data_IF_835185984652
#
_entry.id   IF_835185984652
#
_cell.length_a   1.000
_cell.length_b   1.000
_cell.length_c   1.000
_cell.angle_alpha   90.00
_cell.angle_beta   90.00
_cell.angle_gamma   90.00
#
_symmetry.space_group_name_H-M   'P 1'
#
loop_
_entity.id
_entity.type
_entity.pdbx_description
1 polymer ?
#
# COMPACT_ATOMS: atom_id res chain seq x y z
N UNK A 1 -79.55 -68.49 11.11
CA UNK A 1 -78.55 -68.60 11.51
C UNK A 1 -76.73 -68.04 10.43
N UNK A 2 -76.40 -67.10 9.81
CA UNK A 2 -75.02 -67.01 9.53
C UNK A 2 -74.68 -65.42 9.14
N UNK A 3 -73.93 -64.87 9.96
CA UNK A 3 -72.86 -63.95 9.50
C UNK A 3 -71.60 -64.48 9.69
N UNK A 4 -70.50 -63.85 8.94
CA UNK A 4 -70.47 -62.27 8.34
C UNK A 4 -69.26 -62.21 7.13
N UNK A 5 -69.22 -61.12 6.58
CA UNK A 5 -67.69 -60.92 6.81
C UNK A 5 -67.63 -59.26 5.83
N UNK A 6 -67.33 -58.16 6.95
CA UNK A 6 -67.51 -57.63 6.95
C UNK A 6 -65.69 -56.56 6.12
N UNK A 7 -65.72 -55.72 4.88
CA UNK A 7 -64.98 -55.14 4.79
C UNK A 7 -63.52 -54.89 5.34
N UNK A 8 -62.26 -55.71 4.72
CA UNK A 8 -60.97 -55.65 5.81
C UNK A 8 -60.38 -54.07 5.74
N UNK A 9 -60.63 -53.51 6.63
CA UNK A 9 -59.75 -52.64 7.67
C UNK A 9 -58.20 -52.30 7.03
N UNK A 10 -57.48 -53.29 6.31
CA UNK A 10 -55.95 -53.51 6.47
C UNK A 10 -55.75 -52.69 4.99
N UNK A 11 -56.19 -52.23 3.99
CA UNK A 11 -55.61 -51.79 2.98
C UNK A 11 -55.74 -50.08 2.37
N UNK A 12 -54.52 -49.44 3.83
CA UNK A 12 -53.87 -48.24 3.01
C UNK A 12 -52.70 -48.19 3.91
N UNK A 13 -51.34 -47.18 3.49
CA UNK A 13 -51.35 -46.40 2.26
C UNK A 13 -49.81 -46.99 1.60
N UNK A 14 -49.53 -47.90 0.55
CA UNK A 14 -47.78 -47.99 0.21
C UNK A 14 -48.06 -46.73 -0.59
N UNK A 15 -48.78 -45.79 -1.11
CA UNK A 15 -48.34 -44.87 -1.96
C UNK A 15 -47.74 -43.75 -1.62
N UNK A 16 -48.06 -43.77 -0.06
CA UNK A 16 -47.77 -42.67 0.54
C UNK A 16 -46.01 -42.30 0.97
N UNK A 17 -45.36 -43.94 1.27
CA UNK A 17 -44.46 -43.56 1.17
C UNK A 17 -42.93 -43.21 -0.07
N UNK A 18 -43.44 -43.87 -1.53
CA UNK A 18 -42.90 -43.38 -1.99
C UNK A 18 -43.19 -41.96 -2.96
N UNK A 19 -43.73 -41.22 -2.78
CA UNK A 19 -44.52 -39.49 -3.20
C UNK A 19 -42.84 -38.89 -2.33
N UNK A 20 -42.94 -39.06 -0.93
CA UNK A 20 -41.85 -39.15 0.19
C UNK A 20 -40.59 -38.38 -0.47
N UNK A 21 -39.90 -39.99 -0.79
CA UNK A 21 -39.03 -40.29 -1.21
C UNK A 21 -38.16 -38.82 -2.43
N UNK A 22 -39.24 -38.92 -3.52
CA UNK A 22 -39.77 -37.95 -4.58
C UNK A 22 -39.27 -36.53 -4.23
N UNK A 23 -39.75 -36.20 -3.15
CA UNK A 23 -39.79 -34.77 -3.05
C UNK A 23 -38.79 -34.65 -2.34
N UNK A 24 -38.17 -35.30 -1.62
CA UNK A 24 -36.84 -35.22 -0.37
C UNK A 24 -35.66 -35.32 -1.24
N UNK A 25 -35.64 -35.83 -2.71
CA UNK A 25 -34.77 -36.05 -3.23
C UNK A 25 -34.46 -34.60 -4.53
N UNK A 26 -35.77 -34.16 -4.49
CA UNK A 26 -36.17 -32.85 -5.07
C UNK A 26 -35.26 -31.63 -4.29
N UNK A 27 -35.50 -31.53 -3.26
CA UNK A 27 -35.25 -30.80 -1.87
C UNK A 27 -33.66 -30.84 -2.03
N UNK A 28 -32.99 -32.07 -1.75
CA UNK A 28 -31.55 -32.24 -1.90
C UNK A 28 -30.64 -31.74 -2.78
N UNK A 29 -31.30 -32.27 -3.98
CA UNK A 29 -30.64 -30.96 -5.37
C UNK A 29 -30.99 -29.61 -5.23
N UNK A 30 -32.15 -29.01 -4.90
CA UNK A 30 -32.15 -27.52 -4.77
C UNK A 30 -30.84 -27.25 -3.46
N UNK A 31 -30.73 -27.70 -2.59
CA UNK A 31 -30.15 -27.64 -1.88
C UNK A 31 -28.40 -27.56 -2.06
N UNK A 32 -28.10 -28.61 -3.36
CA UNK A 32 -26.79 -28.75 -3.47
C UNK A 32 -26.46 -27.65 -4.73
N UNK A 33 -27.42 -27.21 -5.48
CA UNK A 33 -27.86 -26.23 -6.61
C UNK A 33 -27.25 -24.78 -5.71
N UNK A 34 -28.11 -24.37 -4.55
CA UNK A 34 -27.87 -23.38 -3.46
C UNK A 34 -26.25 -23.19 -3.31
N UNK A 35 -25.82 -24.63 -2.82
CA UNK A 35 -24.49 -24.71 -1.80
C UNK A 35 -23.49 -24.65 -2.91
N UNK A 36 -23.95 -24.56 -4.21
CA UNK A 36 -22.62 -24.73 -5.41
C UNK A 36 -22.67 -23.29 -5.82
N UNK A 37 -23.90 -22.46 -6.27
CA UNK A 37 -24.41 -21.07 -6.59
C UNK A 37 -23.18 -19.88 -5.41
N UNK A 38 -23.60 -20.09 -3.90
CA UNK A 38 -23.14 -19.73 -2.50
C UNK A 38 -21.33 -20.35 -2.64
N UNK A 39 -20.75 -21.01 -3.23
CA UNK A 39 -19.60 -21.65 -3.30
C UNK A 39 -19.25 -20.79 -4.12
N UNK A 40 -19.78 -21.16 -5.29
CA UNK A 40 -18.84 -19.69 -6.62
C UNK A 40 -19.08 -18.21 -5.89
N UNK A 41 -20.34 -17.92 -5.86
CA UNK A 41 -19.91 -16.57 -5.19
C UNK A 41 -18.67 -16.30 -4.00
N UNK A 42 -18.80 -17.05 -3.37
CA UNK A 42 -18.39 -16.83 -2.12
C UNK A 42 -16.54 -17.10 -2.93
N UNK A 43 -16.03 -17.70 -3.83
CA UNK A 43 -15.02 -18.01 -4.43
C UNK A 43 -14.44 -16.45 -5.06
N UNK A 44 -15.76 -16.08 -5.35
CA UNK A 44 -15.33 -14.01 -6.29
C UNK A 44 -15.18 -13.88 -5.05
N UNK A 45 -15.83 -13.65 -3.83
CA UNK A 45 -15.47 -13.00 -2.76
C UNK A 45 -14.11 -13.17 -2.58
N UNK A 46 -13.75 -14.15 -2.54
CA UNK A 46 -12.72 -14.62 -1.04
C UNK A 46 -11.21 -14.12 -2.01
N UNK A 47 -11.83 -14.05 -3.98
CA UNK A 47 -10.75 -14.10 -4.75
C UNK A 47 -10.51 -12.14 -4.54
N UNK A 48 -11.97 -11.88 -4.52
CA UNK A 48 -11.64 -10.03 -4.22
C UNK A 48 -11.19 -9.56 -2.79
N UNK A 49 -11.31 -10.42 -1.99
CA UNK A 49 -10.50 -10.17 -0.47
C UNK A 49 -9.55 -10.26 0.00
N UNK A 50 -8.59 -10.97 -1.10
CA UNK A 50 -7.20 -10.28 -1.22
C UNK A 50 -6.89 -9.93 -2.37
N UNK A 51 -7.88 -9.02 -2.55
CA UNK A 51 -7.48 -7.59 -3.12
C UNK A 51 -7.13 -6.90 -2.13
N UNK A 52 -7.88 -6.61 -0.84
CA UNK A 52 -7.86 -6.04 0.45
C UNK A 52 -7.04 -5.94 1.08
N UNK A 53 -6.50 -7.25 1.23
CA UNK A 53 -5.08 -7.24 2.58
C UNK A 53 -4.26 -6.53 1.51
N UNK A 54 -3.81 -6.64 0.10
CA UNK A 54 -2.73 -5.94 -0.32
C UNK A 54 -2.87 -4.65 -0.39
N UNK A 55 -3.90 -4.03 -0.22
CA UNK A 55 -4.54 -2.53 -0.32
C UNK A 55 -4.10 -1.72 1.02
N UNK A 56 -4.00 -2.71 2.67
CA UNK A 56 -3.71 -2.49 3.45
C UNK A 56 -2.19 -2.04 4.10
N UNK A 57 -2.03 -3.77 3.38
CA UNK A 57 -0.23 -3.37 3.86
C UNK A 57 0.56 -2.29 2.52
N UNK A 58 0.16 -1.91 1.18
CA UNK A 58 0.57 -0.44 0.13
C UNK A 58 0.12 0.80 1.25
N UNK A 59 -1.15 1.14 1.84
CA UNK A 59 -1.45 2.05 2.98
C UNK A 59 -0.90 2.08 3.69
N UNK A 60 -0.22 1.09 4.44
CA UNK A 60 0.13 1.35 5.74
C UNK A 60 1.91 1.58 4.97
N UNK A 61 2.53 0.97 4.11
CA UNK A 61 3.72 1.62 3.72
C UNK A 61 4.09 3.15 3.32
N UNK A 62 2.55 3.38 2.33
CA UNK A 62 2.68 4.72 2.42
C UNK A 62 2.95 5.64 3.23
N UNK A 63 1.84 5.41 4.25
CA UNK A 63 1.72 6.51 5.43
C UNK A 63 3.06 6.44 6.27
N UNK A 64 3.62 5.25 6.43
CA UNK A 64 5.30 4.97 6.75
C UNK A 64 6.31 5.84 5.83
N UNK A 65 5.88 6.14 4.81
CA UNK A 65 6.87 6.70 4.17
C UNK A 65 6.42 8.11 4.12
N UNK A 66 5.00 8.64 4.44
CA UNK A 66 4.62 10.11 4.27
C UNK A 66 5.06 10.67 5.59
N UNK A 67 5.45 10.15 6.62
CA UNK A 67 5.81 10.26 7.66
C UNK A 67 7.66 10.52 7.66
N UNK A 68 8.30 9.42 7.41
CA UNK A 68 9.49 9.96 7.08
C UNK A 68 10.25 10.79 6.00
N UNK A 69 9.24 11.23 5.12
CA UNK A 69 9.10 12.26 4.53
C UNK A 69 9.05 13.53 5.21
N UNK A 70 7.90 14.06 5.57
CA UNK A 70 8.29 14.64 6.54
C UNK A 70 9.06 15.37 7.52
N UNK A 71 9.14 14.54 8.36
CA UNK A 71 10.83 14.70 9.30
C UNK A 71 12.16 14.78 8.22
N UNK A 72 12.02 14.12 7.12
CA UNK A 72 13.36 14.13 6.20
C UNK A 72 13.08 15.72 5.77
N UNK A 73 12.38 16.56 5.45
CA UNK A 73 11.89 18.01 5.25
C UNK A 73 11.81 18.94 6.29
N UNK A 74 11.69 18.29 7.08
CA UNK A 74 11.44 19.54 8.33
C UNK A 74 13.54 19.48 8.83
N UNK A 75 14.07 18.48 8.69
CA UNK A 75 15.02 18.41 9.25
C UNK A 75 16.15 19.26 8.27
N UNK A 76 16.05 19.18 6.75
CA UNK A 76 16.25 19.90 5.89
C UNK A 76 15.87 21.37 6.20
N UNK A 77 14.83 21.56 6.12
CA UNK A 77 15.09 22.86 6.53
C UNK A 77 15.39 23.53 7.82
N UNK A 78 15.65 22.50 8.93
CA UNK A 78 16.59 23.34 9.63
C UNK A 78 17.67 23.55 9.91
N UNK A 79 18.24 21.95 9.06
CA UNK A 79 19.91 22.45 8.16
C UNK A 79 19.98 23.57 7.46
N UNK A 80 19.15 23.85 6.52
CA UNK A 80 19.15 24.95 6.11
C UNK A 80 19.30 26.54 6.57
N UNK A 81 18.39 26.37 7.51
CA UNK A 81 18.48 27.80 8.64
C UNK A 81 19.44 27.73 9.61
N UNK A 82 20.04 26.47 10.03
CA UNK A 82 21.40 26.84 10.71
C UNK A 82 22.79 26.92 9.89
N UNK A 83 22.71 26.53 8.51
CA UNK A 83 23.50 26.94 7.57
C UNK A 83 23.17 28.35 7.01
N UNK A 84 22.39 29.42 6.87
CA UNK A 84 22.07 30.72 7.02
C UNK A 84 23.66 31.50 7.21
N UNK A 85 24.28 32.01 5.82
CA UNK A 85 25.20 32.66 5.80
C UNK A 85 24.98 33.57 7.15
N UNK A 86 23.85 34.60 7.74
CA UNK A 86 23.56 35.59 8.49
C UNK A 86 23.57 34.98 9.77
N UNK A 87 23.35 33.88 9.74
CA UNK A 87 23.31 33.46 11.39
C UNK A 87 24.99 32.71 12.04
N UNK A 88 25.23 32.39 10.63
CA UNK A 88 26.72 32.36 10.66
C UNK A 88 27.62 33.45 11.08
N UNK A 89 27.38 34.54 10.57
CA UNK A 89 27.32 35.64 10.59
C UNK A 89 27.37 36.32 12.02
N UNK A 90 26.48 36.17 12.40
CA UNK A 90 25.73 36.75 13.77
C UNK A 90 26.87 35.89 15.03
N UNK A 91 27.02 34.58 14.72
CA UNK A 91 27.09 33.67 15.67
C UNK A 91 29.18 34.22 15.66
N UNK A 92 29.81 33.88 14.70
CA UNK A 92 30.95 34.82 14.35
C UNK A 92 30.99 36.25 14.79
N UNK A 93 30.44 37.02 15.05
CA UNK A 93 30.82 38.18 15.13
C UNK A 93 30.31 38.24 17.14
N UNK A 94 29.33 37.98 17.26
CA UNK A 94 28.81 38.15 18.72
C UNK A 94 30.14 36.66 19.59
N UNK A 95 30.60 36.12 19.08
CA UNK A 95 31.14 35.13 20.13
C UNK A 95 32.64 34.50 19.41
N UNK A 96 32.98 35.54 18.54
CA UNK A 96 34.41 35.62 18.15
C UNK A 96 34.48 36.71 17.75
N UNK A 97 33.89 37.90 18.21
CA UNK A 97 34.60 39.37 17.43
C UNK A 97 34.87 39.55 15.87
N UNK A 98 34.54 38.60 15.42
CA UNK A 98 34.73 38.96 13.73
C UNK A 98 34.07 39.34 13.26
N UNK A 99 34.40 40.70 12.00
CA UNK A 99 33.78 40.94 11.49
C UNK A 99 34.02 40.97 9.77
N UNK A 100 32.57 41.67 9.46
CA UNK A 100 33.46 41.23 7.66
C UNK A 100 34.30 42.57 6.95
N UNK A 101 35.39 41.68 6.52
CA UNK A 101 36.41 42.41 6.05
C UNK A 101 36.16 43.58 5.28
N UNK A 102 36.35 45.06 5.11
CA UNK A 102 36.69 45.72 4.10
C UNK A 102 37.26 45.40 3.28
N UNK A 103 37.02 46.55 1.65
CA UNK A 103 37.38 46.25 0.56
C UNK A 103 39.07 46.72 0.86
N UNK A 104 39.72 47.55 1.84
CA UNK A 104 40.88 47.87 1.96
C UNK A 104 41.79 46.32 3.15
N UNK A 105 41.03 45.61 3.50
CA UNK A 105 41.56 44.52 4.47
C UNK A 105 41.20 43.69 3.77
N UNK A 106 40.90 43.18 2.24
CA UNK A 106 40.93 42.30 1.21
C UNK A 106 42.08 41.71 0.45
N UNK A 107 43.36 40.77 0.97
CA UNK A 107 44.65 40.96 -0.19
C UNK A 107 44.09 39.68 -1.20
N UNK A 108 43.83 39.67 -2.02
CA UNK A 108 44.07 38.96 -3.41
C UNK A 108 45.99 37.89 -3.92
N UNK A 109 46.11 37.18 -3.44
CA UNK A 109 47.22 36.37 -3.78
C UNK A 109 47.17 35.69 -4.77
N UNK A 110 48.34 35.94 -6.18
CA UNK A 110 48.18 35.00 -6.69
C UNK A 110 48.74 33.41 -6.86
N UNK A 111 47.73 32.56 -7.51
CA UNK A 111 47.75 31.21 -7.37
C UNK A 111 49.35 31.27 -8.64
N UNK A 112 50.63 30.50 -7.99
CA UNK A 112 51.38 30.57 -8.92
C UNK A 112 51.06 28.71 -9.30
N UNK A 113 50.74 28.79 -10.95
CA UNK A 113 50.45 27.74 -11.76
C UNK A 113 48.88 27.88 -12.61
N UNK A 114 47.97 28.80 -12.47
CA UNK A 114 47.14 28.79 -13.04
C UNK A 114 47.60 29.31 -14.72
N UNK A 115 48.24 29.74 -15.20
CA UNK A 115 48.74 29.54 -16.49
C UNK A 115 49.04 28.86 -17.29
N UNK A 116 48.05 27.73 -17.81
CA UNK A 116 47.90 26.85 -18.39
C UNK A 116 46.18 26.52 -18.89
N UNK A 117 46.12 26.91 -20.17
CA UNK A 117 44.66 26.19 -20.51
C UNK A 117 44.66 25.02 -20.89
N UNK A 118 44.08 24.06 -20.03
CA UNK A 118 44.58 22.66 -20.25
C UNK A 118 44.21 22.56 -21.96
N UNK A 119 45.04 22.45 -22.51
CA UNK A 119 44.94 21.77 -23.93
C UNK A 119 44.66 20.66 -24.55
N UNK A 120 43.72 19.93 -23.80
CA UNK A 120 42.66 18.82 -23.28
C UNK A 120 41.17 19.46 -23.38
N UNK A 121 41.01 20.63 -23.52
CA UNK A 121 39.58 20.70 -23.79
C UNK A 121 39.49 21.25 -25.39
N UNK A 122 40.13 21.72 -26.29
CA UNK A 122 40.68 21.92 -27.46
C UNK A 122 40.31 20.56 -28.22
N UNK A 123 40.67 19.51 -27.85
CA UNK A 123 40.46 18.57 -28.45
C UNK A 123 39.25 17.20 -28.58
N UNK A 124 38.62 17.95 -27.54
CA UNK A 124 37.04 17.48 -26.92
C UNK A 124 36.07 18.04 -28.23
N UNK A 125 36.10 18.96 -28.43
CA UNK A 125 35.03 20.17 -28.81
C UNK A 125 34.75 19.67 -30.87
N UNK A 126 35.93 18.53 -31.14
CA UNK A 126 36.87 18.49 -32.69
C UNK A 126 36.23 17.01 -32.92
N UNK A 127 35.26 16.32 -32.41
CA UNK A 127 34.36 14.40 -32.57
C UNK A 127 33.27 15.24 -33.13
#
# INVERSE_FOLDING_TARGET
MSRPAGPSRWEAPRAGAEARGRRRRSRLGWIAYAAVLVAALASVVWRQTVGLERFRELETVREEVAVAEAERDELTTRILELQRRDRIARYAQERLGMHVARDEEVVLLPVPGSAAPRADSAAEDAR
#
